data_IF_413804191472
#
_entry.id   IF_413804191472
#
_cell.length_a   1.000
_cell.length_b   1.000
_cell.length_c   1.000
_cell.angle_alpha   90.00
_cell.angle_beta   90.00
_cell.angle_gamma   90.00
#
_symmetry.space_group_name_H-M   'P 1'
#
loop_
_entity.id
_entity.type
_entity.pdbx_description
1 polymer ?
#
# COMPACT_ATOMS: atom_id res chain seq x y z
N UNK A 1 -9.68 -16.53 -13.17
CA UNK A 1 -10.22 -15.63 -13.67
C UNK A 1 -9.52 -14.38 -13.59
N UNK A 2 -7.61 -13.85 -13.92
CA UNK A 2 -7.40 -12.95 -13.16
C UNK A 2 -7.88 -11.82 -13.69
N UNK A 3 -8.98 -10.31 -13.23
CA UNK A 3 -9.18 -9.28 -13.45
C UNK A 3 -8.45 -8.85 -14.34
N UNK A 4 -8.50 -7.54 -15.09
CA UNK A 4 -7.49 -6.72 -15.49
C UNK A 4 -6.52 -5.68 -14.45
N UNK A 5 -7.93 -5.65 -13.24
CA UNK A 5 -7.27 -4.80 -11.35
C UNK A 5 -6.31 -6.07 -10.95
N UNK A 6 -5.99 -7.10 -11.30
CA UNK A 6 -5.23 -8.16 -10.51
C UNK A 6 -3.21 -7.53 -11.13
N UNK A 7 -3.68 -7.53 -12.65
CA UNK A 7 -2.58 -7.74 -13.53
C UNK A 7 -1.86 -5.88 -12.97
N UNK A 8 -2.55 -4.99 -13.22
CA UNK A 8 -2.17 -3.71 -13.13
C UNK A 8 -1.93 -3.72 -11.35
N UNK A 9 -2.53 -3.91 -10.71
CA UNK A 9 -1.86 -3.69 -9.17
C UNK A 9 -0.51 -4.90 -9.33
N UNK A 10 -0.54 -6.08 -10.14
CA UNK A 10 0.53 -6.97 -9.74
C UNK A 10 2.33 -5.79 -10.40
N UNK A 11 1.94 -5.03 -11.42
CA UNK A 11 2.43 -4.41 -12.06
C UNK A 11 3.56 -3.18 -11.28
N UNK A 12 2.63 -2.43 -10.66
CA UNK A 12 2.68 -1.55 -10.07
C UNK A 12 3.29 -1.77 -8.68
N UNK A 13 2.99 -2.57 -7.96
CA UNK A 13 3.22 -3.57 -6.80
C UNK A 13 4.94 -3.70 -6.91
N UNK A 14 5.69 -4.42 -8.34
CA UNK A 14 6.52 -4.38 -8.54
C UNK A 14 7.16 -3.42 -8.88
N UNK A 15 6.94 -2.34 -9.34
CA UNK A 15 7.33 -0.99 -9.19
C UNK A 15 7.71 -0.36 -8.33
N UNK A 16 6.49 -0.56 -7.15
CA UNK A 16 6.90 -0.02 -5.89
C UNK A 16 8.04 -0.60 -5.07
N UNK A 17 8.34 -2.48 -5.24
CA UNK A 17 9.51 -2.75 -4.74
C UNK A 17 10.64 -2.52 -5.02
N UNK A 18 10.88 -2.08 -6.47
CA UNK A 18 11.99 -1.16 -7.32
C UNK A 18 12.15 0.13 -6.56
N UNK A 19 11.21 0.93 -6.27
CA UNK A 19 11.64 2.30 -5.49
C UNK A 19 11.67 2.04 -4.23
N UNK A 20 11.26 1.39 -3.46
CA UNK A 20 11.43 0.95 -2.27
C UNK A 20 12.87 0.74 -2.07
N UNK A 21 13.44 -0.16 -2.69
CA UNK A 21 15.29 -0.07 -2.70
C UNK A 21 16.35 0.81 -3.40
N UNK A 22 16.03 1.06 -4.59
CA UNK A 22 16.16 2.40 -4.96
C UNK A 22 16.39 3.56 -4.38
N UNK A 23 15.58 3.87 -3.14
CA UNK A 23 15.41 4.92 -2.56
C UNK A 23 16.56 4.21 -1.70
N UNK A 24 16.86 3.51 -1.31
CA UNK A 24 17.93 2.94 -0.32
C UNK A 24 17.51 2.68 1.23
N UNK A 25 16.09 2.35 1.19
CA UNK A 25 15.57 2.00 2.90
C UNK A 25 16.37 1.09 3.42
N UNK A 26 15.88 0.86 4.46
CA UNK A 26 16.51 -0.40 5.62
C UNK A 26 15.44 -1.57 5.01
N UNK A 27 15.90 -2.56 4.77
CA UNK A 27 15.32 -4.26 4.77
C UNK A 27 13.75 -4.11 5.72
N UNK A 28 13.51 -3.66 6.95
CA UNK A 28 12.74 -3.75 7.67
C UNK A 28 11.60 -2.36 6.88
N UNK A 29 11.97 -1.49 6.66
CA UNK A 29 11.00 -0.37 6.15
C UNK A 29 10.08 -1.18 4.72
N UNK A 30 11.52 -1.40 3.77
CA UNK A 30 11.13 -2.11 2.57
C UNK A 30 9.78 -3.06 3.15
N UNK A 31 10.22 -4.33 3.72
CA UNK A 31 8.81 -5.24 4.29
C UNK A 31 7.53 -4.70 4.62
N UNK A 32 8.13 -3.76 5.88
CA UNK A 32 6.15 -2.77 6.54
C UNK A 32 6.06 -2.17 5.20
N UNK A 33 6.37 -1.48 4.35
CA UNK A 33 6.13 -0.85 3.44
C UNK A 33 5.03 -1.66 2.11
N UNK A 34 5.49 -2.45 2.12
CA UNK A 34 5.28 -3.66 0.90
C UNK A 34 4.41 -4.59 1.05
N UNK A 35 4.49 -4.66 3.01
CA UNK A 35 2.85 -5.38 3.50
C UNK A 35 2.13 -4.75 3.29
N UNK A 36 2.00 -3.14 4.01
CA UNK A 36 0.98 -2.43 3.48
C UNK A 36 0.40 -2.34 2.65
N UNK A 37 1.00 -2.29 1.15
CA UNK A 37 0.38 -2.00 -0.23
C UNK A 37 -0.12 -3.25 -0.59
N UNK A 38 0.13 -4.49 -0.19
CA UNK A 38 -0.37 -5.50 -0.52
C UNK A 38 -1.52 -5.86 0.59
N UNK A 39 -1.93 -5.43 1.76
CA UNK A 39 -2.64 -5.25 2.78
C UNK A 39 -3.64 -4.71 2.25
N UNK A 40 -3.77 -3.55 1.92
CA UNK A 40 -4.62 -2.36 1.37
C UNK A 40 -5.01 -2.54 0.14
N UNK A 41 -4.36 -2.91 -0.80
CA UNK A 41 -4.57 -3.99 -1.78
C UNK A 41 -5.71 -4.87 -1.98
N UNK A 42 -5.46 -5.78 -0.94
CA UNK A 42 -6.77 -7.05 -0.42
C UNK A 42 -7.60 -6.09 -0.24
N UNK A 43 -7.99 -5.42 0.61
CA UNK A 43 -9.40 -5.02 0.92
C UNK A 43 -9.74 -4.12 -0.16
N UNK A 44 -8.60 -3.72 -1.15
CA UNK A 44 -9.50 -2.85 -2.13
C UNK A 44 -9.72 -3.52 -3.41
N UNK A 45 -9.73 -4.91 -3.90
CA UNK A 45 -9.61 -5.84 -4.41
C UNK A 45 -8.78 -5.44 -5.88
N UNK A 46 -7.53 -4.98 -4.96
CA UNK A 46 -6.28 -4.79 -6.04
C UNK A 46 -6.82 -3.45 -6.75
N UNK A 47 -7.74 -2.61 -6.41
CA UNK A 47 -7.92 -0.83 -7.17
C UNK A 47 -7.33 -0.25 -5.90
N UNK A 48 -6.43 0.05 -6.53
CA UNK A 48 -5.92 1.38 -5.18
C UNK A 48 -5.60 2.61 -5.77
N UNK A 49 -5.52 2.58 -7.32
CA UNK A 49 -5.14 3.88 -7.61
C UNK A 49 -5.83 5.00 -7.66
N UNK A 50 -7.31 4.82 -7.67
CA UNK A 50 -7.72 5.85 -7.54
C UNK A 50 -8.46 6.08 -6.27
N UNK A 51 -8.29 5.63 -5.04
CA UNK A 51 -9.16 5.94 -3.62
C UNK A 51 -9.08 7.12 -3.42
N UNK A 52 -10.56 7.49 -3.02
CA UNK A 52 -10.92 8.98 -2.44
C UNK A 52 -10.76 8.83 -1.11
N UNK A 53 -10.33 10.07 -0.49
CA UNK A 53 -10.39 10.46 0.61
C UNK A 53 -11.14 10.09 1.46
N UNK A 54 -11.89 10.05 1.26
CA UNK A 54 -13.34 9.39 2.22
C UNK A 54 -12.80 8.05 2.27
N UNK A 55 -12.88 6.97 1.50
CA UNK A 55 -12.71 5.54 0.93
C UNK A 55 -10.78 5.39 1.71
N UNK A 56 -10.24 6.40 2.19
CA UNK A 56 -9.02 5.73 3.05
C UNK A 56 -9.01 6.49 4.18
N UNK A 57 -9.77 7.61 4.71
CA UNK A 57 -9.86 7.65 5.80
C UNK A 57 -10.96 6.13 6.73
N UNK A 58 -12.02 5.98 6.09
CA UNK A 58 -12.98 5.12 6.94
C UNK A 58 -11.70 3.56 6.96
N UNK A 59 -11.39 3.20 5.66
CA UNK A 59 -10.07 1.68 5.90
C UNK A 59 -9.09 2.16 7.21
N UNK A 60 -8.67 3.67 7.21
CA UNK A 60 -7.24 3.48 8.22
C UNK A 60 -8.60 4.04 9.57
N UNK A 61 -9.49 4.35 9.72
CA UNK A 61 -10.30 4.30 10.92
C UNK A 61 -10.41 3.04 11.73
N UNK A 62 -11.09 2.04 10.51
CA UNK A 62 -10.95 0.39 10.88
C UNK A 62 -9.86 -0.07 11.46
N UNK A 63 -8.98 0.23 10.67
CA UNK A 63 -7.67 -0.33 10.87
C UNK A 63 -6.79 -0.11 12.06
N UNK A 64 -7.72 0.93 12.61
CA UNK A 64 -6.83 1.86 13.77
C UNK A 64 -7.53 0.52 15.13
N UNK A 65 -9.23 0.53 15.22
CA UNK A 65 -9.78 -0.73 15.42
C UNK A 65 -9.03 -1.50 16.21
N UNK A 66 -8.47 -2.48 14.74
CA UNK A 66 -8.41 -3.78 14.85
C UNK A 66 -6.25 -4.15 14.95
N UNK A 67 -5.77 -2.99 14.72
CA UNK A 67 -3.90 -2.78 14.92
C UNK A 67 -3.78 -1.76 15.59
N UNK A 68 -2.10 -2.01 16.11
CA UNK A 68 -1.69 -0.89 17.00
C UNK A 68 -0.93 0.44 16.14
N UNK A 69 -1.24 1.37 16.99
CA UNK A 69 -1.09 2.67 15.93
C UNK A 69 -0.05 2.70 15.35
N UNK A 70 1.64 1.91 15.45
CA UNK A 70 2.70 1.71 14.48
C UNK A 70 2.65 1.14 13.22
N UNK A 71 1.44 -0.35 13.77
CA UNK A 71 1.46 -0.78 12.05
C UNK A 71 0.54 0.42 11.19
N UNK A 72 -0.59 0.94 11.71
CA UNK A 72 -1.63 1.93 11.17
C UNK A 72 -0.20 3.04 10.65
N UNK A 73 0.77 3.19 11.39
CA UNK A 73 1.57 4.63 10.90
C UNK A 73 2.51 3.77 9.89
N UNK A 74 3.13 2.65 9.82
CA UNK A 74 3.48 2.27 8.46
C UNK A 74 2.85 1.79 7.14
N UNK A 75 2.07 1.25 7.22
CA UNK A 75 0.81 1.15 6.62
C UNK A 75 0.31 2.76 5.62
N UNK A 76 0.38 3.91 6.30
CA UNK A 76 0.03 5.29 6.14
C UNK A 76 1.55 5.86 5.07
N UNK A 77 2.25 5.25 5.64
CA UNK A 77 3.32 5.75 5.39
C UNK A 77 3.73 4.96 3.71
N UNK A 78 3.54 3.77 3.69
CA UNK A 78 3.89 3.00 2.35
C UNK A 78 2.92 3.36 2.15
N UNK A 79 1.49 3.88 1.93
CA UNK A 79 0.83 3.98 0.61
C UNK A 79 0.94 5.71 0.36
N UNK A 80 1.38 6.48 0.88
CA UNK A 80 2.31 7.73 0.82
C UNK A 80 3.48 7.54 -0.07
N UNK A 81 4.06 6.50 0.33
CA UNK A 81 5.24 6.44 -0.85
C UNK A 81 5.23 6.30 -1.89
N UNK A 82 3.95 4.72 -2.00
CA UNK A 82 3.54 4.41 -3.35
C UNK A 82 3.03 5.56 -4.10
N UNK A 83 2.02 6.51 -3.79
CA UNK A 83 1.60 7.53 -4.24
C UNK A 83 2.38 8.64 -4.69
N UNK A 84 3.39 8.73 -4.38
CA UNK A 84 4.34 9.72 -4.12
C UNK A 84 5.60 9.20 -5.40
N UNK A 85 5.57 7.44 -5.90
CA UNK A 85 6.64 7.28 -6.71
C UNK A 85 6.37 6.34 -7.53
N UNK A 86 5.00 5.57 -7.17
CA UNK A 86 4.37 4.88 -8.49
C UNK A 86 3.45 5.00 -9.07
N UNK A 87 2.15 6.42 -8.67
CA UNK A 87 1.53 6.81 -9.17
C UNK A 87 1.74 7.93 -9.61
#
# INVERSE_FOLDING_TARGET
>A
MKSASDANFKHSYQTHLKHLKLKGLRPKTIDAYARAIRRIGAYFDYRIDNLSEAQLTDYFSDLLDSRSWSVVKHDLYGLKFYYTHVL
#
